data_IF_153489870611
#
_entry.id   IF_153489870611
#
_cell.length_a   1.000
_cell.length_b   1.000
_cell.length_c   1.000
_cell.angle_alpha   90.00
_cell.angle_beta   90.00
_cell.angle_gamma   90.00
#
_symmetry.space_group_name_H-M   'P 1'
#
loop_
_entity.id
_entity.type
_entity.pdbx_description
1 polymer ?
#
# COMPACT_ATOMS: atom_id res chain seq x y z
N UNK A 1 14.60 2.04 11.34
CA UNK A 1 14.54 1.12 10.22
C UNK A 1 15.44 0.85 9.50
N UNK A 2 15.78 2.14 8.92
CA UNK A 2 17.07 1.96 7.71
C UNK A 2 18.35 0.90 8.47
N UNK A 3 18.54 0.97 9.89
CA UNK A 3 19.85 0.21 10.60
C UNK A 3 19.24 -1.11 10.82
N UNK A 4 17.81 -1.05 10.92
CA UNK A 4 17.68 -2.66 10.92
C UNK A 4 18.11 -3.18 9.95
N UNK A 5 17.38 -2.70 8.65
CA UNK A 5 17.78 -2.94 7.25
C UNK A 5 19.02 -3.18 6.96
N UNK A 6 20.11 -2.37 7.00
CA UNK A 6 20.98 -2.20 6.34
C UNK A 6 22.13 -2.46 7.34
N UNK A 7 22.51 -2.49 8.65
CA UNK A 7 22.87 -2.38 9.60
C UNK A 7 23.51 -1.21 9.67
N UNK A 8 24.39 -1.42 10.51
CA UNK A 8 25.03 0.36 11.06
C UNK A 8 26.82 0.13 10.54
N UNK A 9 27.64 1.17 10.15
CA UNK A 9 29.13 0.78 10.31
C UNK A 9 29.70 1.07 11.05
N UNK A 10 30.56 0.55 11.88
CA UNK A 10 31.56 1.02 13.10
C UNK A 10 32.43 0.35 12.77
N UNK A 11 33.27 1.75 12.49
CA UNK A 11 35.06 1.30 11.85
C UNK A 11 34.93 1.34 10.40
N UNK A 12 35.22 -0.40 10.07
CA UNK A 12 35.49 -0.81 8.50
C UNK A 12 34.81 -2.02 8.49
N UNK A 13 33.67 -2.02 9.99
CA UNK A 13 33.16 -3.32 9.68
C UNK A 13 31.21 -2.52 9.57
N UNK A 14 30.84 -3.50 8.70
CA UNK A 14 29.13 -3.40 9.12
C UNK A 14 28.44 -4.36 10.07
N UNK A 15 28.05 -3.99 10.55
CA UNK A 15 27.07 -5.00 11.84
C UNK A 15 25.45 -4.76 11.69
N UNK A 16 25.19 -5.96 10.82
CA UNK A 16 23.72 -6.58 10.73
C UNK A 16 23.12 -6.79 11.84
N UNK A 17 21.67 -6.18 11.97
CA UNK A 17 21.23 -6.30 13.12
C UNK A 17 19.73 -7.16 13.01
N UNK A 18 19.35 -7.87 11.86
CA UNK A 18 18.87 -8.24 11.54
C UNK A 18 19.02 -9.05 10.00
N UNK A 19 18.77 -9.97 9.73
CA UNK A 19 18.60 -11.00 8.74
C UNK A 19 17.62 -11.25 7.72
N UNK A 20 17.46 -10.47 6.58
CA UNK A 20 16.18 -10.51 5.47
C UNK A 20 15.34 -11.74 5.55
N UNK A 21 14.40 -12.02 4.83
CA UNK A 21 13.72 -13.15 4.89
C UNK A 21 14.10 -13.41 3.04
N UNK A 22 14.62 -14.84 3.13
CA UNK A 22 15.26 -14.77 1.94
C UNK A 22 13.93 -15.20 0.96
N UNK A 23 14.70 -15.29 -0.24
CA UNK A 23 13.89 -16.11 -1.21
C UNK A 23 13.85 -17.47 -1.31
N UNK A 24 12.76 -18.30 -1.66
CA UNK A 24 12.68 -19.48 -1.58
C UNK A 24 13.59 -20.36 -2.10
N UNK A 25 14.76 -21.23 -2.27
CA UNK A 25 15.60 -21.92 -2.05
C UNK A 25 17.24 -21.96 -2.15
N UNK A 26 17.40 -20.58 -1.39
CA UNK A 26 18.66 -20.31 -0.64
C UNK A 26 18.61 -20.83 0.93
N UNK A 27 18.79 -22.08 1.35
CA UNK A 27 18.94 -22.23 2.62
C UNK A 27 19.99 -21.58 3.02
N UNK A 28 21.08 -21.20 2.90
CA UNK A 28 22.01 -20.71 4.02
C UNK A 28 21.31 -18.73 4.39
N UNK A 29 20.59 -18.45 3.31
CA UNK A 29 20.30 -17.48 3.73
C UNK A 29 19.08 -17.49 4.74
N UNK A 30 18.30 -19.11 4.31
CA UNK A 30 17.11 -19.30 5.55
C UNK A 30 17.82 -19.62 6.85
N UNK A 31 18.64 -19.95 7.12
CA UNK A 31 19.46 -20.66 8.44
C UNK A 31 19.65 -18.90 8.97
N UNK A 32 20.42 -18.21 8.13
CA UNK A 32 20.38 -16.98 8.66
C UNK A 32 19.43 -15.88 8.95
N UNK A 33 18.45 -16.08 8.83
CA UNK A 33 16.77 -15.63 8.62
C UNK A 33 16.18 -16.39 9.88
N UNK A 34 16.60 -17.61 10.31
CA UNK A 34 16.17 -18.38 11.49
C UNK A 34 16.77 -17.87 12.87
N UNK A 35 18.11 -17.35 12.39
CA UNK A 35 18.94 -16.57 13.86
C UNK A 35 18.00 -15.65 14.33
N UNK A 36 17.06 -14.63 13.50
CA UNK A 36 16.42 -13.34 14.06
C UNK A 36 15.76 -13.97 15.56
N UNK A 37 15.98 -13.86 16.21
CA UNK A 37 15.07 -13.53 17.44
C UNK A 37 14.04 -12.67 17.93
N UNK A 38 12.57 -13.18 17.83
CA UNK A 38 11.82 -12.50 17.63
C UNK A 38 11.08 -13.05 19.27
N UNK A 39 11.22 -11.51 20.24
CA UNK A 39 10.83 -12.11 21.59
C UNK A 39 9.38 -11.59 21.85
N UNK A 40 8.77 -11.16 23.01
CA UNK A 40 7.71 -10.87 23.53
C UNK A 40 7.69 -10.79 25.10
N UNK A 41 7.76 -9.32 25.60
CA UNK A 41 7.97 -9.38 26.72
C UNK A 41 6.60 -8.65 27.28
N UNK A 42 5.99 -9.73 28.62
CA UNK A 42 4.67 -8.74 28.96
C UNK A 42 5.61 -7.66 30.35
N UNK A 43 4.05 -6.79 30.96
CA UNK A 43 4.49 -6.24 32.10
C UNK A 43 6.03 -5.24 31.83
N UNK A 44 6.19 -4.78 30.54
CA UNK A 44 7.66 -4.28 30.53
C UNK A 44 7.82 -3.03 31.28
N UNK A 45 8.43 -2.84 32.37
CA UNK A 45 9.38 -1.89 32.82
C UNK A 45 9.70 -0.88 32.20
N UNK A 46 9.58 0.04 31.80
CA UNK A 46 10.33 1.14 30.55
C UNK A 46 11.38 2.53 31.42
N UNK A 47 10.82 2.70 32.48
CA UNK A 47 11.46 3.97 32.77
C UNK A 47 12.04 3.33 34.06
N UNK A 48 13.24 4.42 33.63
CA UNK A 48 14.25 4.33 34.86
C UNK A 48 13.63 4.95 36.61
N UNK A 49 13.21 6.05 35.79
CA UNK A 49 12.79 7.04 37.17
C UNK A 49 11.50 6.68 37.61
N UNK A 50 10.68 6.04 37.01
CA UNK A 50 9.75 5.73 37.52
C UNK A 50 8.91 4.01 37.43
N UNK A 51 10.18 3.46 38.52
CA UNK A 51 10.02 1.37 38.27
C UNK A 51 8.49 0.85 38.36
N UNK A 52 7.73 1.58 38.42
CA UNK A 52 5.83 1.14 38.39
C UNK A 52 5.67 0.96 36.82
N UNK A 53 6.02 1.83 36.08
CA UNK A 53 5.61 2.12 34.99
C UNK A 53 5.78 1.01 34.26
N UNK A 54 4.64 0.25 34.04
CA UNK A 54 4.87 -0.92 33.16
C UNK A 54 4.16 -1.05 31.43
N UNK A 55 4.47 -1.82 30.33
CA UNK A 55 3.55 -1.21 29.58
C UNK A 55 3.00 -2.77 29.27
N UNK A 56 2.11 -2.85 29.07
CA UNK A 56 1.31 -4.27 28.64
C UNK A 56 2.05 -5.44 27.90
N UNK A 57 3.00 -5.11 26.55
CA UNK A 57 3.50 -6.37 25.69
C UNK A 57 4.63 -5.06 24.99
N UNK A 58 5.16 -5.74 24.70
CA UNK A 58 6.62 -5.13 23.88
C UNK A 58 7.33 -6.43 23.12
N UNK A 59 7.09 -5.99 21.79
CA UNK A 59 7.82 -7.04 20.67
C UNK A 59 9.09 -6.27 20.78
N UNK A 60 10.48 -7.11 20.68
CA UNK A 60 11.46 -7.14 20.28
C UNK A 60 11.96 -7.97 19.03
N UNK A 61 12.83 -7.59 18.25
CA UNK A 61 13.49 -7.86 17.10
C UNK A 61 15.01 -8.11 17.70
N UNK A 62 15.84 -8.95 18.10
CA UNK A 62 17.62 -9.08 18.16
C UNK A 62 17.55 -8.22 19.33
N UNK A 63 16.96 -8.31 20.51
CA UNK A 63 16.74 -7.11 21.71
C UNK A 63 16.14 -5.64 21.17
N UNK A 64 16.34 -5.57 20.00
CA UNK A 64 15.35 -4.00 20.14
C UNK A 64 13.86 -4.05 19.83
N UNK A 65 13.53 -3.24 20.89
CA UNK A 65 12.26 -2.60 21.12
C UNK A 65 11.51 -2.71 19.68
N UNK A 66 10.59 -3.18 18.93
CA UNK A 66 9.91 -2.73 17.59
C UNK A 66 8.39 -2.30 17.80
N UNK A 67 7.37 -3.10 18.68
CA UNK A 67 6.37 -2.60 18.76
C UNK A 67 5.93 -2.44 19.98
N UNK A 68 4.80 -1.51 20.78
CA UNK A 68 4.48 -2.00 21.79
C UNK A 68 3.34 -2.07 21.88
N UNK A 69 2.35 -2.20 22.86
CA UNK A 69 0.57 -2.83 22.66
C UNK A 69 0.07 -2.56 24.16
N UNK A 70 -0.71 -2.00 24.46
CA UNK A 70 -1.81 -1.65 25.66
C UNK A 70 -3.16 -2.70 24.77
N UNK A 71 -3.66 -3.43 25.88
CA UNK A 71 -4.41 -4.39 25.80
C UNK A 71 -5.64 -4.13 26.68
N UNK A 72 -6.82 -3.96 26.20
CA UNK A 72 -8.19 -3.33 27.22
C UNK A 72 -8.95 -4.90 26.63
N UNK A 73 -9.54 -5.25 27.77
CA UNK A 73 -10.61 -6.31 28.14
C UNK A 73 -12.08 -5.66 28.14
N UNK A 74 -12.97 -6.57 27.48
CA UNK A 74 -14.52 -6.64 28.32
C UNK A 74 -14.82 -6.49 29.41
N UNK A 75 -13.93 -7.62 30.07
CA UNK A 75 -14.19 -8.23 31.62
C UNK A 75 -13.48 -6.83 32.66
N UNK A 76 -13.34 -6.12 32.18
CA UNK A 76 -12.59 -4.46 33.18
C UNK A 76 -13.40 -3.51 33.08
N UNK A 77 -14.34 -3.57 32.03
CA UNK A 77 -14.98 -2.63 31.25
C UNK A 77 -14.39 -1.28 30.47
N UNK A 78 -13.29 -1.59 29.95
CA UNK A 78 -12.42 -0.67 29.08
C UNK A 78 -12.33 -1.53 28.18
N UNK A 79 -11.98 -0.13 27.09
CA UNK A 79 -12.01 -0.63 25.47
C UNK A 79 -10.83 -0.11 24.60
N UNK A 80 -10.39 -0.11 23.68
CA UNK A 80 -9.45 0.64 22.70
C UNK A 80 -9.64 2.17 22.92
N UNK A 81 -10.05 2.47 23.53
CA UNK A 81 -10.12 4.42 23.55
C UNK A 81 -9.51 4.70 25.00
N UNK A 82 -9.31 3.51 26.00
CA UNK A 82 -8.67 3.53 26.99
C UNK A 82 -7.39 3.44 26.92
N UNK A 83 -7.49 2.73 26.07
CA UNK A 83 -5.77 2.17 25.66
C UNK A 83 -5.37 3.66 24.97
N UNK A 84 -5.84 4.05 24.11
CA UNK A 84 -5.79 5.39 23.15
C UNK A 84 -5.00 5.94 24.22
N UNK A 85 -5.90 6.64 25.34
CA UNK A 85 -6.10 7.82 26.21
C UNK A 85 -4.50 7.17 27.06
N UNK A 86 -4.20 5.80 27.72
CA UNK A 86 -3.27 5.46 28.22
C UNK A 86 -2.04 5.68 27.71
N UNK A 87 -2.07 5.78 25.83
CA UNK A 87 -1.05 6.20 25.39
C UNK A 87 -0.68 7.64 25.37
N UNK A 88 -1.91 8.47 25.21
CA UNK A 88 -1.40 9.45 25.33
C UNK A 88 -1.37 10.54 26.99
N UNK A 89 -1.86 9.98 27.82
CA UNK A 89 -1.41 10.71 29.23
C UNK A 89 0.08 10.08 29.97
N UNK A 90 -0.76 8.96 29.66
CA UNK A 90 0.75 7.78 30.67
C UNK A 90 1.86 7.60 30.26
N UNK A 91 2.04 7.45 29.14
CA UNK A 91 3.23 7.10 27.80
C UNK A 91 4.07 8.23 27.52
N UNK A 92 5.21 8.63 28.06
CA UNK A 92 5.84 9.83 27.90
C UNK A 92 7.04 9.57 26.40
N UNK A 93 6.63 10.75 25.52
CA UNK A 93 7.39 10.45 24.74
C UNK A 93 8.57 10.49 24.81
N UNK A 94 9.45 11.23 26.08
CA UNK A 94 10.99 11.71 26.05
C UNK A 94 11.16 10.59 26.88
N UNK A 95 10.87 9.08 27.49
CA UNK A 95 11.09 8.14 27.65
C UNK A 95 11.78 7.07 26.44
N UNK A 96 12.93 6.91 26.45
CA UNK A 96 14.04 6.23 25.18
C UNK A 96 12.58 4.96 24.23
N UNK A 97 11.82 4.29 24.93
CA UNK A 97 10.97 3.52 24.44
C UNK A 97 10.12 4.05 23.84
N UNK A 98 9.25 5.14 23.80
CA UNK A 98 8.27 5.75 23.41
C UNK A 98 8.75 7.33 22.12
N UNK A 99 10.36 7.46 22.39
CA UNK A 99 10.65 8.40 21.61
C UNK A 99 10.43 8.03 19.68
N UNK A 100 9.76 8.89 19.21
CA UNK A 100 10.06 9.08 17.51
C UNK A 100 11.30 8.02 17.17
N UNK A 101 10.88 7.17 16.01
CA UNK A 101 12.09 6.04 15.38
C UNK A 101 12.44 5.28 16.39
N UNK A 102 12.13 4.58 17.92
CA UNK A 102 12.19 4.20 18.86
C UNK A 102 11.81 2.79 18.17
N UNK A 103 10.12 2.69 18.28
CA UNK A 103 9.33 1.71 17.78
C UNK A 103 8.71 1.86 16.51
N UNK A 104 8.34 1.07 15.88
CA UNK A 104 8.07 0.87 14.55
C UNK A 104 6.25 1.24 14.69
N UNK A 105 5.94 0.49 15.40
CA UNK A 105 4.02 1.32 15.64
C UNK A 105 3.81 1.01 17.36
N UNK A 106 2.67 1.65 17.67
CA UNK A 106 2.21 1.52 19.07
C UNK A 106 0.75 1.36 18.42
N UNK A 107 -0.10 -0.25 19.62
CA UNK A 107 -1.09 -0.60 19.32
C UNK A 107 -1.58 -0.53 20.37
N UNK A 108 -3.09 -0.03 20.57
CA UNK A 108 -3.89 -0.17 21.61
C UNK A 108 -5.27 -1.37 21.24
N UNK A 109 -5.51 -2.17 21.37
CA UNK A 109 -6.03 -3.22 21.12
C UNK A 109 -7.49 -3.68 22.18
N UNK A 110 -8.16 -3.96 22.33
CA UNK A 110 -9.39 -4.60 22.73
C UNK A 110 -9.73 -5.78 21.97
N UNK A 111 -10.71 -6.68 22.29
CA UNK A 111 -11.52 -7.72 21.91
C UNK A 111 -11.92 -7.69 20.62
N UNK A 112 -12.17 -6.09 20.31
CA UNK A 112 -13.13 -5.83 18.92
C UNK A 112 -12.33 -5.22 17.79
N UNK A 113 -11.64 -4.23 18.40
CA UNK A 113 -10.28 -2.72 18.13
C UNK A 113 -8.99 -2.90 18.15
N UNK A 114 -8.97 -2.77 16.83
CA UNK A 114 -7.42 -2.14 16.80
C UNK A 114 -6.98 -1.23 16.74
N UNK A 115 -6.71 0.40 16.89
CA UNK A 115 -6.13 0.96 16.96
C UNK A 115 -4.51 0.94 16.60
N UNK A 116 -3.63 1.93 15.82
CA UNK A 116 -2.40 1.74 15.47
C UNK A 116 -2.04 3.24 15.58
N UNK A 117 -0.47 3.87 16.18
CA UNK A 117 -0.02 5.04 16.17
C UNK A 117 1.87 4.71 15.86
N UNK A 118 2.48 5.65 15.30
CA UNK A 118 3.46 5.63 14.42
C UNK A 118 4.50 6.59 15.15
N UNK A 119 3.82 7.75 15.96
CA UNK A 119 4.47 8.56 16.71
C UNK A 119 3.72 9.14 17.88
N UNK A 120 4.42 8.85 19.08
CA UNK A 120 3.38 9.20 20.39
C UNK A 120 3.82 10.86 20.57
N UNK A 121 2.89 11.84 20.80
CA UNK A 121 3.21 13.14 20.75
C UNK A 121 1.82 13.53 21.94
N UNK A 122 1.84 12.66 23.09
CA UNK A 122 1.31 12.92 23.95
C UNK A 122 -0.48 13.20 23.34
N UNK A 123 -1.33 14.00 23.54
CA UNK A 123 -2.68 13.99 23.35
C UNK A 123 -2.77 14.63 21.72
N UNK A 124 -1.67 14.82 21.05
CA UNK A 124 -1.47 15.32 19.67
C UNK A 124 -0.92 13.94 18.78
N UNK A 125 -1.05 12.75 19.93
CA UNK A 125 -0.56 11.27 19.10
C UNK A 125 -2.11 11.68 18.58
N UNK A 126 -1.39 11.00 17.18
CA UNK A 126 -2.43 10.19 16.05
C UNK A 126 -2.81 8.68 15.46
N UNK A 127 -3.55 8.17 16.35
CA UNK A 127 -4.40 6.62 16.30
C UNK A 127 -5.51 6.65 15.18
N UNK A 128 -4.86 5.65 14.54
CA UNK A 128 -5.71 5.26 13.00
C UNK A 128 -6.24 3.80 13.33
N UNK A 129 -7.29 3.57 13.14
CA UNK A 129 -8.05 2.00 13.08
C UNK A 129 -6.87 1.28 11.96
N UNK A 130 -6.71 -0.67 12.79
CA UNK A 130 -6.20 -1.18 11.76
C UNK A 130 -6.98 -2.44 12.17
N UNK A 131 -8.25 -2.44 11.58
CA UNK A 131 -9.36 -2.86 11.49
C UNK A 131 -9.78 -3.39 9.98
N UNK A 132 -10.30 -4.59 9.80
CA UNK A 132 -10.23 -5.38 8.41
C UNK A 132 -11.84 -4.61 8.09
N UNK A 133 -12.48 -3.87 8.58
CA UNK A 133 -13.92 -3.33 7.96
C UNK A 133 -14.86 -4.57 8.17
N UNK A 134 -16.41 -4.15 8.19
CA UNK A 134 -17.43 -5.23 8.29
C UNK A 134 -18.51 -4.39 7.99
N UNK A 135 -19.07 -5.16 7.09
CA UNK A 135 -20.54 -4.92 6.57
C UNK A 135 -20.25 -3.47 5.31
N UNK A 136 -19.10 -3.20 4.79
CA UNK A 136 -19.37 -1.83 4.18
C UNK A 136 -18.61 -0.86 5.11
N UNK A 137 -18.74 -1.15 6.23
CA UNK A 137 -17.59 0.07 7.42
C UNK A 137 -16.96 -0.59 8.12
N UNK A 138 -16.65 0.47 8.99
CA UNK A 138 -15.63 0.22 9.99
C UNK A 138 -15.93 -1.07 11.29
N UNK A 139 -15.00 -1.47 11.84
CA UNK A 139 -15.02 -2.34 12.87
C UNK A 139 -14.21 -3.76 11.96
N UNK A 140 -14.73 -5.00 12.95
CA UNK A 140 -14.08 -5.77 12.52
C UNK A 140 -14.98 -7.10 12.67
N UNK A 141 -15.29 -8.04 11.38
CA UNK A 141 -16.14 -9.15 11.01
C UNK A 141 -16.20 -10.23 13.00
N UNK A 142 -17.10 -10.84 13.39
CA UNK A 142 -17.53 -11.69 14.21
C UNK A 142 -16.59 -12.89 13.70
N UNK A 143 -16.07 -13.66 15.14
CA UNK A 143 -15.06 -14.31 14.87
C UNK A 143 -15.61 -15.43 15.72
N UNK A 144 -16.49 -16.49 15.20
CA UNK A 144 -16.68 -17.51 15.71
C UNK A 144 -15.32 -18.14 16.96
N UNK A 145 -14.40 -18.57 16.50
CA UNK A 145 -13.32 -19.25 16.44
C UNK A 145 -12.33 -18.06 17.68
N UNK A 146 -12.88 -17.10 18.29
CA UNK A 146 -12.16 -16.37 19.11
C UNK A 146 -12.55 -15.08 19.17
N UNK A 147 -11.78 -14.00 19.19
CA UNK A 147 -12.07 -12.50 19.30
C UNK A 147 -11.45 -11.81 18.22
N UNK A 148 -12.15 -11.18 17.72
CA UNK A 148 -12.36 -10.40 16.27
C UNK A 148 -11.00 -10.15 16.26
N UNK A 149 -10.35 -9.34 17.01
CA UNK A 149 -8.30 -8.53 16.60
C UNK A 149 -7.64 -9.72 16.80
N UNK A 150 -8.19 -11.29 16.97
CA UNK A 150 -6.85 -12.27 17.16
C UNK A 150 -6.08 -12.17 15.83
N UNK A 151 -6.33 -11.77 14.52
CA UNK A 151 -5.54 -11.45 13.13
C UNK A 151 -4.61 -10.97 14.03
N UNK A 152 -4.69 -10.00 14.52
CA UNK A 152 -3.19 -9.06 14.98
C UNK A 152 -1.96 -10.47 14.80
N UNK A 153 -1.90 -10.73 15.64
CA UNK A 153 -1.08 -12.23 16.14
C UNK A 153 -0.98 -13.29 15.28
N UNK A 154 -2.28 -13.85 14.61
CA UNK A 154 -1.71 -15.64 14.29
C UNK A 154 -1.55 -14.82 12.95
N UNK A 155 -1.90 -13.74 12.27
CA UNK A 155 -1.59 -13.48 10.50
C UNK A 155 -0.69 -12.16 10.54
N UNK A 156 -0.49 -10.83 10.95
CA UNK A 156 0.01 -9.76 11.22
C UNK A 156 1.48 -10.20 11.69
N UNK A 157 1.65 -10.69 12.62
CA UNK A 157 2.45 -10.31 13.88
C UNK A 157 3.32 -11.95 13.80
N UNK A 158 3.36 -12.61 12.79
CA UNK A 158 3.90 -13.93 13.09
C UNK A 158 5.03 -13.18 12.07
N UNK A 159 6.00 -14.31 12.41
CA UNK A 159 7.70 -14.23 12.42
C UNK A 159 7.86 -13.51 11.07
N UNK A 160 7.39 -14.78 10.00
CA UNK A 160 7.25 -14.47 8.61
C UNK A 160 6.46 -13.39 8.15
N UNK A 161 5.17 -12.89 8.14
CA UNK A 161 4.26 -11.87 7.48
C UNK A 161 4.87 -10.29 8.47
N UNK A 162 5.55 -10.29 9.74
CA UNK A 162 6.32 -9.39 9.99
C UNK A 162 7.40 -8.99 9.31
N UNK A 163 8.11 -9.61 9.08
CA UNK A 163 9.73 -9.66 8.37
C UNK A 163 9.20 -8.85 7.28
N UNK A 164 7.74 -9.41 6.34
CA UNK A 164 7.75 -8.92 4.84
C UNK A 164 6.72 -7.33 5.08
N UNK A 165 6.06 -7.15 6.03
CA UNK A 165 6.05 -5.51 6.48
C UNK A 165 7.10 -4.60 7.04
N UNK A 166 7.79 -5.87 7.83
CA UNK A 166 9.81 -4.44 7.95
C UNK A 166 9.89 -4.72 6.76
N UNK A 167 9.90 -5.54 6.19
CA UNK A 167 11.03 -5.00 4.81
C UNK A 167 10.67 -4.28 3.63
N UNK A 168 8.91 -4.36 3.62
CA UNK A 168 8.74 -3.31 2.32
C UNK A 168 7.56 -2.65 2.52
N UNK A 169 6.85 -2.66 3.67
CA UNK A 169 5.96 -1.79 4.06
C UNK A 169 6.15 -0.60 5.11
N UNK A 170 6.65 -0.67 6.17
CA UNK A 170 7.58 0.14 7.38
C UNK A 170 8.41 1.58 6.29
N UNK A 171 8.26 2.71 6.61
CA UNK A 171 9.28 3.86 6.20
C UNK A 171 9.61 5.01 6.43
N UNK A 172 10.78 5.76 6.49
CA UNK A 172 10.74 6.82 7.08
C UNK A 172 10.51 8.10 5.87
N UNK A 173 9.42 8.66 5.76
CA UNK A 173 9.61 9.77 5.05
C UNK A 173 9.75 10.75 5.24
N UNK A 174 10.60 11.93 4.36
CA UNK A 174 10.93 13.18 4.87
C UNK A 174 9.73 14.08 4.26
N UNK A 175 9.31 15.36 4.88
CA UNK A 175 8.38 15.81 4.10
C UNK A 175 8.87 17.37 4.63
N UNK A 176 8.91 17.95 3.38
CA UNK A 176 10.05 19.29 3.32
C UNK A 176 8.74 20.53 3.27
N UNK A 177 8.47 20.78 4.04
CA UNK A 177 7.89 22.16 4.19
C UNK A 177 8.20 23.35 3.27
N UNK A 178 7.46 23.85 1.52
CA UNK A 178 7.80 24.37 0.35
C UNK A 178 8.33 25.83 1.16
N UNK A 179 7.26 26.45 1.99
CA UNK A 179 7.28 27.50 2.40
C UNK A 179 8.39 28.23 3.79
N UNK A 180 8.10 27.70 4.19
CA UNK A 180 9.50 27.78 5.60
C UNK A 180 11.07 26.70 5.11
N UNK A 181 10.93 25.85 4.25
CA UNK A 181 11.78 24.75 4.03
C UNK A 181 12.50 23.73 5.32
N UNK A 182 11.68 23.99 6.37
CA UNK A 182 11.72 22.86 7.38
C UNK A 182 11.46 21.49 6.86
N UNK A 183 12.14 20.30 6.77
CA UNK A 183 12.20 18.85 7.24
C UNK A 183 11.53 18.51 7.83
N UNK A 184 10.50 17.93 7.82
CA UNK A 184 9.69 17.37 9.13
C UNK A 184 10.00 15.55 8.45
N UNK A 185 9.87 14.91 9.57
CA UNK A 185 9.92 13.46 9.25
C UNK A 185 8.39 12.48 9.61
N UNK A 186 7.65 11.77 8.95
CA UNK A 186 6.80 10.80 8.98
C UNK A 186 7.32 9.29 9.40
N UNK A 187 7.05 8.98 10.09
CA UNK A 187 7.30 7.44 9.90
C UNK A 187 5.57 6.69 9.50
N UNK A 188 5.75 5.28 8.48
CA UNK A 188 4.69 4.84 8.15
C UNK A 188 4.49 3.11 8.21
N UNK A 189 3.45 3.17 8.88
CA UNK A 189 2.65 1.57 9.18
C UNK A 189 1.91 1.57 7.70
N UNK A 190 1.25 0.51 7.13
CA UNK A 190 -0.01 0.07 6.60
C UNK A 190 -1.18 0.03 7.47
N UNK A 191 -2.20 0.70 6.80
CA UNK A 191 -2.84 -0.07 7.58
C UNK A 191 -3.52 -1.39 6.74
N UNK A 192 -4.95 -1.91 7.63
CA UNK A 192 -5.06 -3.16 7.67
C UNK A 192 -5.25 -3.04 5.97
N UNK A 193 -6.58 -2.09 5.41
CA UNK A 193 -6.68 -3.11 4.05
C UNK A 193 -5.83 -1.95 3.12
N UNK A 194 -4.90 -1.43 2.93
CA UNK A 194 -3.80 -1.49 2.41
C UNK A 194 -2.70 -2.38 2.38
N UNK A 195 -2.57 -3.21 3.59
CA UNK A 195 -1.67 -4.50 3.43
C UNK A 195 -2.69 -5.87 2.70
N UNK A 196 -3.44 -5.35 2.99
CA UNK A 196 -4.46 -6.94 2.59
C UNK A 196 -4.09 -6.66 0.85
N UNK A 197 -4.85 -5.33 0.28
CA UNK A 197 -4.68 -5.01 -1.45
C UNK A 197 -3.52 -5.32 -1.70
N UNK A 198 -2.40 -5.08 -1.18
CA UNK A 198 -0.73 -5.34 -1.51
C UNK A 198 -0.82 -6.72 -1.34
N UNK A 199 -1.13 -7.26 -0.54
CA UNK A 199 -0.27 -8.73 -0.47
C UNK A 199 -1.26 -9.34 -1.48
N UNK A 200 -2.74 -9.43 -1.38
CA UNK A 200 -3.65 -10.00 -2.27
C UNK A 200 -3.05 -10.05 -3.83
N UNK A 201 -2.78 -8.67 -4.52
CA UNK A 201 -2.28 -8.57 -5.98
C UNK A 201 -0.86 -9.40 -5.71
N UNK A 202 -0.17 -9.13 -4.99
CA UNK A 202 1.35 -9.93 -4.79
C UNK A 202 0.91 -11.13 -5.68
N UNK A 203 0.32 -11.69 -4.31
CA UNK A 203 0.22 -13.09 -4.37
C UNK A 203 -0.37 -13.78 -5.44
N UNK A 204 -1.46 -13.35 -6.19
CA UNK A 204 -2.57 -12.81 -7.74
C UNK A 204 -1.54 -13.45 -8.19
N UNK A 205 -0.82 -11.97 -8.77
CA UNK A 205 0.23 -11.88 -9.47
C UNK A 205 1.14 -12.98 -9.74
N UNK A 206 1.64 -13.66 -9.03
CA UNK A 206 3.06 -14.67 -8.61
C UNK A 206 2.23 -15.59 -8.79
N UNK A 207 1.18 -16.19 -8.97
CA UNK A 207 0.16 -17.22 -8.99
C UNK A 207 -0.31 -17.50 -10.64
N UNK A 208 -0.61 -16.39 -11.30
CA UNK A 208 -0.95 -16.27 -12.49
C UNK A 208 -0.04 -15.84 -13.52
N UNK A 209 0.45 -14.86 -12.94
CA UNK A 209 1.63 -14.55 -14.07
C UNK A 209 1.49 -13.13 -14.83
N UNK A 210 1.74 -12.88 -15.49
CA UNK A 210 1.60 -11.50 -16.52
C UNK A 210 0.80 -11.93 -17.51
N UNK A 211 -0.28 -10.47 -17.91
CA UNK A 211 -1.58 -11.07 -18.74
C UNK A 211 -2.70 -10.86 -17.83
N UNK A 212 -2.56 -10.75 -17.02
CA UNK A 212 -4.01 -10.33 -15.92
C UNK A 212 -4.30 -8.91 -15.01
N UNK A 213 -5.68 -8.93 -15.23
CA UNK A 213 -6.27 -7.60 -14.73
C UNK A 213 -6.81 -7.41 -13.21
N UNK A 214 -7.01 -6.65 -12.61
CA UNK A 214 -6.91 -6.28 -11.14
C UNK A 214 -7.83 -5.02 -10.99
N UNK A 215 -8.67 -5.35 -9.84
CA UNK A 215 -9.83 -3.79 -10.05
C UNK A 215 -9.25 -3.61 -8.42
N UNK A 216 -8.89 -2.73 -8.14
CA UNK A 216 -8.90 -2.34 -6.55
C UNK A 216 -10.20 -0.69 -6.34
N UNK A 217 -10.88 -0.90 -5.40
CA UNK A 217 -11.91 -0.19 -5.29
C UNK A 217 -11.86 0.49 -4.44
N UNK A 218 -10.70 1.68 -3.92
CA UNK A 218 -10.57 2.35 -2.69
C UNK A 218 -10.92 3.45 -2.68
N UNK A 219 -11.57 4.03 -1.40
CA UNK A 219 -11.97 5.15 -1.56
C UNK A 219 -11.23 6.40 -1.53
N UNK A 220 -11.57 7.89 -1.35
CA UNK A 220 -10.79 9.02 -0.80
C UNK A 220 -10.43 8.77 0.52
N UNK A 221 -8.96 9.68 0.78
CA UNK A 221 -8.57 9.39 2.12
C UNK A 221 -8.24 7.96 2.36
N UNK A 222 -8.36 6.80 1.83
CA UNK A 222 -7.54 5.51 1.84
C UNK A 222 -6.18 5.50 1.20
N UNK A 223 -5.66 6.35 0.59
CA UNK A 223 -4.25 6.23 1.10
C UNK A 223 -3.82 5.30 -0.28
N UNK A 224 -4.05 5.39 -1.37
CA UNK A 224 -3.82 4.76 -3.08
C UNK A 224 -2.35 5.30 -3.02
N UNK A 225 -2.44 6.10 -3.26
CA UNK A 225 -1.00 6.31 -3.56
C UNK A 225 0.40 5.65 -2.56
N UNK A 226 0.37 5.21 -1.58
CA UNK A 226 0.77 4.49 -0.71
C UNK A 226 0.85 2.92 -1.10
N UNK A 227 -0.20 2.62 -1.58
CA UNK A 227 -0.93 1.31 -1.82
C UNK A 227 0.20 0.84 -3.36
N UNK A 228 -0.33 1.85 -3.67
CA UNK A 228 0.21 1.99 -5.17
C UNK A 228 2.19 1.58 -5.33
N UNK A 229 2.69 2.50 -4.50
CA UNK A 229 4.24 2.86 -4.05
C UNK A 229 4.42 1.56 -3.70
N UNK A 230 3.95 0.94 -2.90
CA UNK A 230 4.55 -0.35 -2.05
C UNK A 230 3.99 -1.37 -3.13
N UNK A 231 2.97 -1.31 -4.22
CA UNK A 231 2.80 -2.39 -5.06
C UNK A 231 3.97 -2.46 -6.04
N UNK A 232 4.08 -1.39 -6.87
CA UNK A 232 5.12 -1.18 -7.51
C UNK A 232 6.58 -1.34 -7.24
N UNK A 233 6.89 -1.02 -6.15
CA UNK A 233 8.21 -1.56 -5.56
C UNK A 233 8.76 -2.84 -5.62
N UNK A 234 7.02 -3.82 -5.02
CA UNK A 234 7.63 -5.10 -4.68
C UNK A 234 7.23 -6.07 -6.39
N UNK A 235 6.13 -5.04 -7.31
CA UNK A 235 5.84 -6.03 -8.52
C UNK A 235 7.66 -6.01 -9.46
N UNK A 236 8.54 -4.94 -9.29
CA UNK A 236 9.45 -5.12 -9.77
C UNK A 236 10.83 -6.44 -9.36
N UNK A 237 10.51 -6.82 -8.08
CA UNK A 237 11.16 -7.66 -7.69
C UNK A 237 10.36 -9.15 -7.24
N UNK A 238 9.17 -9.17 -7.38
CA UNK A 238 8.14 -10.50 -7.71
C UNK A 238 8.55 -11.38 -8.70
N UNK A 239 9.19 -12.55 -7.93
CA UNK A 239 9.16 -14.26 -8.46
C UNK A 239 8.52 -14.74 -8.48
N UNK A 240 8.56 -16.02 -9.47
CA UNK A 240 7.88 -17.40 -10.10
C UNK A 240 9.38 -18.12 -10.35
N UNK A 241 9.44 -18.86 -9.49
CA UNK A 241 10.49 -19.84 -10.10
C UNK A 241 12.10 -19.65 -10.10
N UNK A 242 12.65 -18.14 -9.47
CA UNK A 242 13.66 -17.95 -9.66
C UNK A 242 13.57 -16.37 -10.99
N UNK A 243 12.96 -16.70 -11.45
CA UNK A 243 12.19 -15.66 -12.48
C UNK A 243 11.59 -14.43 -12.14
N UNK A 244 11.62 -13.27 -12.74
CA UNK A 244 10.78 -12.05 -12.48
C UNK A 244 9.86 -12.11 -13.84
N UNK A 245 8.75 -11.77 -12.70
CA UNK A 245 7.35 -11.71 -13.31
C UNK A 245 7.16 -10.69 -14.16
N UNK A 246 7.38 -9.58 -14.05
CA UNK A 246 7.86 -8.55 -14.59
C UNK A 246 8.92 -7.52 -14.59
N UNK A 247 9.19 -7.48 -16.40
CA UNK A 247 10.86 -6.54 -16.51
C UNK A 247 10.34 -5.18 -15.94
N UNK A 248 9.46 -4.50 -16.30
CA UNK A 248 9.05 -2.69 -15.86
C UNK A 248 7.72 -2.89 -15.52
N UNK A 249 8.15 -1.72 -14.44
CA UNK A 249 6.39 -1.50 -13.92
C UNK A 249 6.09 -0.27 -14.12
N UNK A 250 5.03 0.16 -15.10
CA UNK A 250 4.41 1.63 -15.49
C UNK A 250 3.42 1.86 -14.48
N UNK A 251 3.19 2.89 -13.90
CA UNK A 251 2.98 3.71 -13.18
C UNK A 251 1.94 4.99 -13.81
N UNK A 252 0.49 5.26 -14.09
CA UNK A 252 -0.05 5.39 -15.34
C UNK A 252 -0.59 6.53 -14.00
N UNK A 253 -0.54 7.90 -14.18
CA UNK A 253 -1.49 8.91 -13.41
C UNK A 253 -2.48 10.04 -14.42
N UNK A 254 -3.45 10.37 -13.87
CA UNK A 254 -4.38 11.53 -14.93
C UNK A 254 -3.60 12.95 -14.50
N UNK A 255 -2.91 13.90 -13.55
CA UNK A 255 -2.69 14.86 -13.33
C UNK A 255 -1.25 15.13 -13.19
N UNK A 256 -0.26 15.96 -13.73
CA UNK A 256 0.66 16.48 -13.55
C UNK A 256 1.23 16.56 -12.09
N UNK A 257 0.19 17.15 -11.04
CA UNK A 257 0.09 17.39 -9.96
C UNK A 257 0.37 15.97 -8.93
N UNK A 258 -0.90 15.44 -9.41
CA UNK A 258 -0.85 13.82 -8.30
C UNK A 258 0.35 13.46 -9.08
N UNK A 259 1.13 13.08 -10.35
CA UNK A 259 1.96 12.59 -10.64
C UNK A 259 3.14 13.02 -9.68
N UNK A 260 3.64 13.84 -9.43
CA UNK A 260 4.41 14.75 -8.41
C UNK A 260 3.94 14.39 -6.93
N UNK A 261 3.19 14.14 -6.39
CA UNK A 261 2.79 13.87 -5.52
C UNK A 261 3.10 11.73 -5.31
N UNK A 262 2.56 10.67 -6.31
CA UNK A 262 3.00 9.74 -6.40
C UNK A 262 4.34 9.23 -6.81
N UNK A 263 5.24 10.00 -7.52
CA UNK A 263 6.18 10.21 -7.43
C UNK A 263 7.39 10.36 -6.21
N UNK A 264 6.98 11.18 -5.52
CA UNK A 264 7.67 11.77 -4.34
C UNK A 264 7.79 10.61 -3.74
N UNK A 265 6.29 9.77 -3.61
CA UNK A 265 6.13 8.73 -2.74
C UNK A 265 6.70 7.46 -3.15
N UNK A 266 6.77 7.26 -4.05
CA UNK A 266 7.81 6.09 -4.39
C UNK A 266 8.78 6.33 -4.64
N UNK A 267 9.73 7.45 -4.88
CA UNK A 267 10.81 8.09 -4.57
C UNK A 267 11.79 7.79 -3.14
N UNK A 268 10.71 7.90 -2.58
CA UNK A 268 10.95 8.22 -0.98
C UNK A 268 10.84 6.43 -0.53
N UNK A 269 10.27 5.77 -1.15
CA UNK A 269 10.28 4.16 -1.04
C UNK A 269 11.17 3.61 -1.78
N UNK A 270 11.95 4.28 -2.42
CA UNK A 270 13.02 3.71 -3.36
C UNK A 270 14.53 3.47 -2.36
N UNK A 271 15.21 2.44 -2.19
CA UNK A 271 16.19 2.14 -1.46
C UNK A 271 17.26 3.06 -2.98
N UNK A 272 16.65 2.63 -3.92
CA UNK A 272 17.52 3.51 -5.22
C UNK A 272 16.97 4.08 -6.19
N UNK A 273 17.44 5.35 -6.16
CA UNK A 273 16.78 6.41 -6.95
C UNK A 273 16.93 6.01 -8.44
N UNK A 274 18.26 5.46 -8.89
CA UNK A 274 18.79 5.07 -10.24
C UNK A 274 17.34 3.82 -11.21
N UNK A 275 16.80 3.30 -10.34
CA UNK A 275 15.26 2.24 -10.80
C UNK A 275 14.20 3.39 -11.15
N UNK A 276 14.00 4.63 -10.70
CA UNK A 276 12.87 5.52 -11.34
C UNK A 276 12.78 5.84 -12.22
N UNK A 277 12.03 5.68 -13.26
CA UNK A 277 11.96 7.45 -14.24
C UNK A 277 10.82 7.67 -14.34
N UNK A 278 10.77 9.19 -15.00
CA UNK A 278 9.54 10.11 -14.82
C UNK A 278 9.84 10.37 -16.37
N UNK A 279 9.02 9.59 -17.44
CA UNK A 279 8.46 10.37 -18.64
C UNK A 279 7.81 11.42 -18.77
N UNK A 280 8.56 12.48 -19.12
CA UNK A 280 8.04 14.22 -19.30
C UNK A 280 7.29 13.98 -20.95
N UNK A 281 8.19 12.81 -21.68
CA UNK A 281 7.20 12.66 -23.18
C UNK A 281 7.58 11.81 -23.56
N UNK A 282 6.48 10.95 -24.57
CA UNK A 282 6.27 9.93 -25.37
C UNK A 282 8.25 9.28 -25.79
N UNK A 283 8.75 10.62 -26.17
CA UNK A 283 10.07 10.01 -26.34
C UNK A 283 11.15 9.50 -25.06
N UNK A 284 10.64 10.47 -23.81
CA UNK A 284 11.60 10.37 -22.96
C UNK A 284 11.04 8.74 -22.19
N UNK A 285 9.78 7.90 -22.66
CA UNK A 285 9.06 7.00 -22.11
C UNK A 285 10.22 5.81 -22.75
N UNK A 286 9.91 5.82 -23.91
CA UNK A 286 11.23 5.22 -24.80
C UNK A 286 12.31 4.77 -24.28
N UNK A 287 12.99 6.05 -24.24
CA UNK A 287 14.28 6.18 -23.69
C UNK A 287 14.89 5.49 -22.23
N UNK A 288 13.82 5.77 -21.67
CA UNK A 288 13.48 4.65 -20.05
C UNK A 288 13.22 3.43 -20.33
N UNK A 289 12.43 2.79 -21.05
CA UNK A 289 12.23 1.26 -21.23
C UNK A 289 13.48 1.18 -22.09
N UNK A 290 14.33 1.75 -23.06
CA UNK A 290 15.79 1.44 -23.42
C UNK A 290 16.61 1.12 -22.60
N UNK A 291 16.80 2.02 -21.50
CA UNK A 291 17.60 2.03 -20.78
C UNK A 291 17.34 1.21 -19.55
N UNK A 292 16.32 0.63 -19.53
CA UNK A 292 16.01 -0.40 -18.51
C UNK A 292 15.32 -0.49 -16.97
N UNK A 293 14.95 0.79 -16.84
CA UNK A 293 14.43 1.60 -16.05
C UNK A 293 12.77 0.71 -15.43
N UNK A 294 13.23 -0.15 -13.59
CA UNK A 294 12.06 -0.45 -13.44
C UNK A 294 10.64 -0.58 -13.43
N UNK A 295 10.76 0.63 -12.49
CA UNK A 295 9.37 1.59 -12.56
C UNK A 295 9.44 2.99 -13.09
N UNK A 296 8.77 2.98 -14.01
CA UNK A 296 8.22 4.25 -14.82
C UNK A 296 7.31 5.02 -14.39
N UNK A 297 7.31 6.53 -14.08
CA UNK A 297 5.92 6.75 -13.99
C UNK A 297 5.53 7.68 -15.05
N UNK A 298 4.19 7.94 -15.62
CA UNK A 298 4.07 8.52 -16.95
C UNK A 298 2.46 8.89 -16.76
N UNK A 299 1.89 9.90 -17.40
CA UNK A 299 0.74 10.39 -17.62
C UNK A 299 -0.23 9.59 -18.24
N UNK A 300 -1.11 9.56 -18.39
CA UNK A 300 -2.15 9.17 -19.46
C UNK A 300 -2.00 9.20 -21.08
N UNK A 301 -1.71 10.77 -21.08
CA UNK A 301 -1.73 11.03 -22.55
C UNK A 301 -0.53 11.00 -23.51
N UNK A 302 0.56 10.57 -22.22
CA UNK A 302 1.71 9.54 -22.75
C UNK A 302 1.69 8.02 -23.05
N UNK A 303 1.07 7.51 -22.01
CA UNK A 303 1.06 6.23 -22.02
C UNK A 303 0.47 5.56 -23.32
N UNK A 304 -0.57 6.26 -23.95
CA UNK A 304 -1.81 5.40 -25.30
C UNK A 304 -0.68 5.88 -26.30
N UNK A 305 0.38 6.45 -26.58
CA UNK A 305 1.89 5.91 -27.45
C UNK A 305 2.41 5.04 -27.73
N UNK A 306 2.79 4.73 -26.40
CA UNK A 306 3.25 3.36 -26.22
C UNK A 306 2.72 1.54 -25.94
N UNK A 307 0.95 1.41 -25.87
CA UNK A 307 0.56 0.90 -25.74
C UNK A 307 0.86 -0.35 -26.64
N UNK A 308 0.71 0.07 -27.85
CA UNK A 308 0.94 -0.45 -29.56
C UNK A 308 2.30 -1.04 -29.16
N UNK A 309 3.58 -0.24 -28.92
CA UNK A 309 4.98 -0.99 -28.77
C UNK A 309 5.05 -2.24 -27.81
N UNK A 310 4.20 -2.25 -26.49
CA UNK A 310 4.45 -2.84 -25.21
C UNK A 310 3.93 -4.29 -25.93
N UNK A 311 3.12 -4.82 -27.26
CA UNK A 311 2.79 -5.53 -27.76
C UNK A 311 3.24 -6.04 -29.13
N UNK A 312 4.49 -4.98 -29.78
CA UNK A 312 4.75 -5.03 -30.85
C UNK A 312 6.63 -4.88 -30.34
N UNK A 313 6.81 -3.67 -30.29
CA UNK A 313 8.66 -3.51 -29.96
C UNK A 313 9.08 -4.69 -28.82
N UNK A 314 8.35 -4.22 -27.89
CA UNK A 314 8.76 -5.24 -26.10
C UNK A 314 7.83 -6.46 -26.07
N UNK A 315 7.75 -6.98 -27.12
CA UNK A 315 6.66 -8.34 -27.07
C UNK A 315 7.53 -9.40 -26.12
N UNK A 316 9.10 -9.75 -25.85
CA UNK A 316 9.53 -10.07 -25.37
C UNK A 316 9.84 -9.92 -24.12
N UNK A 317 9.25 -8.62 -23.59
CA UNK A 317 9.52 -7.90 -21.88
C UNK A 317 8.12 -8.36 -21.48
N UNK A 318 7.99 -8.21 -20.07
CA UNK A 318 6.83 -8.26 -19.63
C UNK A 318 6.47 -6.97 -18.83
N UNK A 319 5.05 -6.59 -18.38
CA UNK A 319 4.84 -5.25 -18.00
C UNK A 319 3.70 -5.41 -16.35
N UNK A 320 3.87 -4.82 -15.31
CA UNK A 320 2.81 -4.54 -14.83
C UNK A 320 2.53 -3.33 -14.73
N UNK A 321 1.06 -2.89 -15.44
CA UNK A 321 0.89 -1.03 -15.39
C UNK A 321 -0.20 -0.98 -14.45
N UNK A 322 0.41 -0.09 -13.64
CA UNK A 322 -0.74 0.19 -12.33
C UNK A 322 -1.41 1.69 -12.83
N UNK A 323 -2.31 1.95 -12.59
CA UNK A 323 -3.41 2.98 -12.85
C UNK A 323 -4.15 3.51 -11.25
N UNK A 324 -3.44 4.97 -11.45
CA UNK A 324 -4.05 5.41 -10.10
C UNK A 324 -5.25 6.51 -11.15
N UNK A 325 -6.38 6.47 -10.49
CA UNK A 325 -7.41 7.10 -10.86
C UNK A 325 -7.73 8.20 -9.79
N UNK A 326 -6.75 9.56 -10.16
CA UNK A 326 -7.60 10.85 -9.49
C UNK A 326 -9.11 11.56 -9.68
N UNK A 327 -9.56 10.88 -8.91
CA UNK A 327 -11.34 11.89 -9.49
C UNK A 327 -10.54 13.50 -9.63
N UNK A 328 -11.26 14.05 -10.79
CA UNK A 328 -11.68 15.32 -11.14
C UNK A 328 -12.63 15.64 -10.40
N UNK A 329 -11.91 16.46 -8.62
CA UNK A 329 -12.77 17.27 -8.16
C UNK A 329 -13.14 18.56 -8.92
N UNK A 330 -15.11 18.47 -9.63
CA UNK A 330 -15.07 19.63 -10.29
C UNK A 330 -14.32 20.72 -9.89
N UNK A 331 -14.01 21.62 -10.48
CA UNK A 331 -13.22 22.42 -10.54
C UNK A 331 -13.14 22.57 -12.53
N UNK A 332 -14.20 23.53 -13.11
CA UNK A 332 -13.85 23.49 -13.94
C UNK A 332 -13.81 24.62 -14.27
N UNK A 333 -12.55 25.24 -15.09
CA UNK A 333 -11.94 26.59 -15.74
C UNK A 333 -10.43 26.31 -16.22
N UNK A 334 -10.20 25.56 -16.86
CA UNK A 334 -8.89 25.69 -17.80
C UNK A 334 -8.70 24.32 -18.63
N UNK A 335 -9.58 23.42 -18.96
CA UNK A 335 -10.01 22.53 -20.17
C UNK A 335 -10.18 23.27 -21.61
N UNK A 336 -9.51 24.37 -21.44
CA UNK A 336 -9.43 24.66 -23.28
C UNK A 336 -9.25 24.22 -24.14
N UNK A 337 -10.58 23.45 -25.11
CA UNK A 337 -9.97 23.21 -26.56
C UNK A 337 -9.09 22.16 -26.81
N UNK A 338 -8.07 21.01 -26.33
CA UNK A 338 -7.54 20.19 -27.22
C UNK A 338 -8.54 18.64 -27.82
N UNK A 339 -8.99 19.18 -29.28
CA UNK A 339 -9.49 17.60 -29.95
C UNK A 339 -8.24 17.18 -30.18
N UNK A 340 -8.34 15.83 -29.09
CA UNK A 340 -7.47 14.83 -29.61
C UNK A 340 -7.37 14.05 -30.39
N UNK A 341 -7.10 13.94 -32.01
CA UNK A 341 -7.74 12.97 -32.57
C UNK A 341 -6.85 11.85 -32.82
N UNK A 342 -7.08 10.76 -31.91
CA UNK A 342 -6.30 9.70 -32.02
C UNK A 342 -6.80 8.28 -32.39
N UNK A 343 -6.37 7.96 -33.78
CA UNK A 343 -7.08 6.56 -34.26
C UNK A 343 -8.44 6.78 -34.44
N UNK A 344 -8.94 7.89 -35.03
CA UNK A 344 -10.31 7.67 -35.17
C UNK A 344 -11.44 8.10 -33.95
N UNK A 345 -11.31 8.46 -32.41
CA UNK A 345 -11.66 8.40 -31.62
C UNK A 345 -11.95 10.06 -31.24
N UNK A 346 -12.91 10.71 -30.97
CA UNK A 346 -13.19 12.05 -30.45
C UNK A 346 -13.24 11.68 -29.00
N UNK A 347 -12.33 12.11 -27.95
CA UNK A 347 -12.43 12.51 -26.97
C UNK A 347 -13.24 14.32 -26.57
N UNK A 348 -13.96 14.38 -25.97
CA UNK A 348 -14.67 15.64 -25.76
C UNK A 348 -14.20 16.06 -24.00
N UNK A 349 -14.38 17.31 -24.05
CA UNK A 349 -13.59 18.13 -22.73
C UNK A 349 -14.35 17.20 -21.34
N UNK A 350 -15.50 17.13 -21.51
CA UNK A 350 -15.96 16.22 -20.44
C UNK A 350 -15.70 14.74 -20.16
N UNK A 351 -14.96 14.14 -20.76
CA UNK A 351 -14.90 12.98 -20.85
C UNK A 351 -13.88 12.99 -19.24
N UNK A 352 -14.42 11.73 -18.28
CA UNK A 352 -13.32 11.82 -17.49
C UNK A 352 -12.43 10.91 -17.75
N UNK A 353 -11.49 10.88 -16.92
CA UNK A 353 -9.94 10.08 -16.74
C UNK A 353 -10.37 8.34 -16.98
N UNK A 354 -11.21 8.09 -16.38
CA UNK A 354 -11.59 6.95 -16.42
C UNK A 354 -12.28 6.28 -17.77
N UNK A 355 -13.13 7.36 -18.20
CA UNK A 355 -13.37 6.90 -19.73
C UNK A 355 -12.27 6.69 -20.89
N UNK A 356 -11.66 7.52 -20.35
CA UNK A 356 -10.32 8.28 -21.35
C UNK A 356 -9.53 6.86 -21.28
N UNK A 357 -8.68 6.37 -20.03
CA UNK A 357 -8.27 5.30 -19.79
C UNK A 357 -8.80 3.80 -20.90
N UNK A 358 -9.77 3.92 -20.59
CA UNK A 358 -10.97 2.32 -20.85
C UNK A 358 -11.07 2.71 -22.16
N UNK A 359 -11.19 3.69 -23.17
CA UNK A 359 -10.84 4.00 -24.42
C UNK A 359 -9.91 3.72 -25.18
N UNK A 360 -8.76 4.11 -24.68
CA UNK A 360 -7.45 3.69 -24.92
C UNK A 360 -7.16 2.51 -24.75
N UNK A 361 -7.57 1.53 -23.65
CA UNK A 361 -7.08 0.41 -23.43
C UNK A 361 -7.85 -0.68 -24.67
N UNK A 362 -9.39 -0.71 -24.57
CA UNK A 362 -9.91 -1.33 -25.81
C UNK A 362 -9.39 -0.99 -27.26
N UNK A 363 -9.82 0.28 -27.66
CA UNK A 363 -9.02 0.41 -28.98
C UNK A 363 -7.71 -0.28 -29.41
N UNK A 364 -7.06 -0.36 -28.45
CA UNK A 364 -5.61 -0.91 -28.69
C UNK A 364 -5.04 -2.24 -28.10
N UNK A 365 -6.54 -3.21 -27.89
CA UNK A 365 -6.26 -4.25 -27.20
C UNK A 365 -5.58 -4.56 -26.34
N UNK A 366 -5.61 -4.95 -25.23
CA UNK A 366 -4.81 -5.16 -23.80
C UNK A 366 -3.65 -5.93 -24.42
N UNK A 367 -2.42 -5.58 -24.25
CA UNK A 367 -1.37 -6.45 -24.56
C UNK A 367 -1.15 -7.96 -23.70
N UNK A 368 -0.80 -9.14 -23.92
CA UNK A 368 -1.15 -9.78 -23.22
C UNK A 368 0.51 -10.64 -22.30
N UNK A 369 1.32 -9.28 -22.67
CA UNK A 369 2.65 -9.28 -22.04
C UNK A 369 2.65 -8.53 -20.58
N UNK A 370 1.45 -8.20 -20.42
CA UNK A 370 0.98 -6.90 -19.50
C UNK A 370 -0.32 -7.21 -18.81
N UNK A 371 0.31 -6.67 -17.49
CA UNK A 371 -1.15 -7.18 -16.16
C UNK A 371 -1.26 -5.22 -16.00
N UNK A 372 -2.28 -5.40 -15.57
CA UNK A 372 -3.40 -4.72 -15.06
C UNK A 372 -3.95 -4.12 -13.50
N UNK A 373 -3.72 -3.25 -13.04
CA UNK A 373 -3.92 -2.83 -11.81
C UNK A 373 -4.20 -2.04 -11.46
N UNK A 374 -5.86 -1.66 -11.70
CA UNK A 374 -6.55 0.24 -11.49
C UNK A 374 -6.97 -0.10 -10.27
N UNK A 375 -6.53 1.27 -9.46
CA UNK A 375 -7.19 1.97 -8.66
C UNK A 375 -7.92 2.88 -8.45
N UNK A 376 -9.19 2.67 -8.42
CA UNK A 376 -10.24 3.58 -8.14
C UNK A 376 -11.32 3.87 -7.03
N UNK A 377 -11.48 5.08 -7.15
CA UNK A 377 -12.94 5.59 -5.51
C UNK A 377 -13.94 4.63 -6.16
N UNK A 378 -14.90 4.86 -7.27
CA UNK A 378 -16.07 4.59 -7.63
C UNK A 378 -15.70 4.07 -9.42
N UNK A 379 -15.64 2.78 -9.58
CA UNK A 379 -15.29 2.29 -11.06
C UNK A 379 -17.10 2.26 -11.50
N UNK A 380 -16.47 2.66 -12.91
CA UNK A 380 -18.14 2.71 -13.72
C UNK A 380 -18.17 0.98 -13.89
N UNK A 381 -19.36 1.13 -14.55
CA UNK A 381 -19.55 -0.32 -15.17
C UNK A 381 -18.68 -1.40 -15.90
N UNK A 382 -18.40 -0.07 -17.17
CA UNK A 382 -17.06 -0.51 -18.13
C UNK A 382 -15.79 -0.67 -17.42
N UNK A 383 -15.39 -0.30 -16.50
CA UNK A 383 -13.97 -0.19 -16.15
C UNK A 383 -14.29 -2.22 -14.56
N UNK A 384 -15.47 -2.20 -14.11
CA UNK A 384 -15.63 -3.48 -13.78
C UNK A 384 -15.73 -4.28 -14.69
N UNK A 385 -16.01 -4.35 -16.11
CA UNK A 385 -16.00 -5.49 -17.02
C UNK A 385 -13.96 -5.41 -17.51
N UNK A 386 -13.85 -4.41 -17.42
CA UNK A 386 -12.30 -4.28 -17.96
C UNK A 386 -11.72 -5.01 -17.15
N UNK A 387 -11.71 -4.76 -15.58
CA UNK A 387 -10.67 -5.11 -14.78
C UNK A 387 -10.99 -5.78 -13.69
N UNK A 388 -12.85 -6.24 -13.23
CA UNK A 388 -13.14 -6.83 -12.35
C UNK A 388 -12.99 -8.14 -12.46
N UNK A 389 -13.10 -8.89 -11.16
CA UNK A 389 -13.02 -10.26 -10.99
C UNK A 389 -14.84 -10.18 -11.48
N UNK A 390 -14.77 -11.15 -12.49
CA UNK A 390 -16.03 -12.16 -13.11
C UNK A 390 -17.12 -12.89 -12.23
N UNK A 391 -18.27 -13.02 -11.93
CA UNK A 391 -19.12 -13.45 -10.93
C UNK A 391 -19.96 -14.70 -11.73
N UNK A 392 -19.11 -15.92 -11.08
CA UNK A 392 -19.73 -17.07 -11.98
C UNK A 392 -21.10 -17.71 -10.67
N UNK A 393 -21.43 -18.24 -11.85
CA UNK A 393 -23.27 -19.13 -10.96
C UNK A 393 -22.10 -20.32 -10.17
N UNK A 394 -23.10 -21.41 -10.03
CA UNK A 394 -22.56 -22.47 -9.15
C UNK A 394 -22.20 -23.63 -10.19
N UNK A 395 -21.94 -23.48 -11.71
CA UNK A 395 -21.66 -23.90 -12.89
C UNK A 395 -20.50 -23.72 -13.26
N UNK A 396 -20.02 -22.01 -12.86
CA UNK A 396 -18.77 -21.68 -13.13
C UNK A 396 -19.37 -20.66 -14.48
N UNK A 397 -20.40 -20.51 -15.11
CA UNK A 397 -20.80 -19.73 -16.10
C UNK A 397 -21.17 -18.02 -15.09
N UNK A 398 -20.63 -17.12 -16.49
CA UNK A 398 -20.96 -16.00 -15.77
C UNK A 398 -22.51 -15.33 -16.29
N UNK A 399 -22.56 -15.01 -14.47
CA UNK A 399 -23.43 -14.24 -14.72
C UNK A 399 -23.96 -12.73 -15.34
N UNK A 400 -25.02 -12.43 -15.62
CA UNK A 400 -24.92 -11.28 -16.89
C UNK A 400 -26.34 -9.95 -16.13
N UNK A 401 -25.67 -9.26 -16.21
CA UNK A 401 -26.65 -7.83 -15.94
C UNK A 401 -27.68 -7.84 -17.19
N UNK A 402 -29.09 -7.24 -16.72
CA UNK A 402 -29.96 -6.79 -17.48
C UNK A 402 -29.36 -6.84 -18.91
N UNK A 403 -28.61 -6.16 -19.17
CA UNK A 403 -28.03 -5.23 -20.42
C UNK A 403 -27.13 -6.13 -21.22
N UNK A 404 -27.14 -7.81 -20.53
CA UNK A 404 -26.07 -9.11 -21.65
C UNK A 404 -24.84 -8.59 -21.05
N UNK A 405 -24.07 -7.41 -20.27
CA UNK A 405 -22.91 -7.62 -20.18
C UNK A 405 -22.65 -8.71 -19.04
N UNK A 406 -21.59 -8.87 -18.58
CA UNK A 406 -21.00 -9.66 -18.12
C UNK A 406 -20.95 -9.28 -16.26
N UNK A 407 -21.47 -9.45 -15.36
CA UNK A 407 -21.51 -9.14 -14.00
C UNK A 407 -19.89 -9.16 -13.47
N UNK A 408 -19.33 -8.18 -12.87
CA UNK A 408 -17.77 -8.16 -12.00
C UNK A 408 -18.15 -7.19 -11.04
N UNK A 409 -16.88 -7.65 -9.75
CA UNK A 409 -16.77 -7.03 -8.79
C UNK A 409 -15.43 -6.61 -8.48
N UNK A 410 -15.09 -5.77 -8.01
CA UNK A 410 -13.57 -5.63 -7.57
C UNK A 410 -13.03 -6.42 -6.77
N UNK A 411 -11.72 -6.71 -6.90
CA UNK A 411 -10.45 -7.66 -6.19
C UNK A 411 -10.62 -7.37 -4.33
N UNK A 412 -10.75 -6.31 -4.35
CA UNK A 412 -10.68 -5.60 -2.88
C UNK A 412 -11.49 -4.27 -3.06
N UNK A 413 -11.83 -3.84 -1.47
CA UNK A 413 -12.87 -3.10 -1.37
C UNK A 413 -12.47 -2.18 -0.04
N UNK A 414 -12.75 -0.81 -0.55
CA UNK A 414 -12.60 -0.13 0.86
C UNK A 414 -13.30 1.16 0.61
N UNK A 415 -14.53 0.81 1.51
CA UNK A 415 -15.66 1.63 0.85
C UNK A 415 -15.65 3.10 1.53
N UNK A 416 -16.69 4.30 0.80
CA UNK A 416 -16.58 5.60 1.35
C UNK A 416 -17.10 5.86 3.04
N UNK A 417 -18.19 4.82 3.31
CA UNK A 417 -18.61 4.77 4.57
C UNK A 417 -18.01 4.17 5.61
N UNK A 418 -17.08 3.34 4.54
CA UNK A 418 -15.75 2.71 5.58
C UNK A 418 -14.97 4.40 6.05
N UNK A 419 -14.46 4.63 5.62
CA UNK A 419 -13.44 6.04 5.13
C UNK A 419 -14.20 7.05 6.40
N UNK A 420 -15.67 7.43 6.47
CA UNK A 420 -16.26 8.05 7.35
C UNK A 420 -15.95 7.88 8.37
N UNK A 421 -16.55 6.42 8.66
CA UNK A 421 -16.83 5.73 10.14
C UNK A 421 -15.17 5.70 10.53
N UNK A 422 -14.81 5.59 9.75
CA UNK A 422 -12.85 5.43 10.16
C UNK A 422 -12.50 6.45 10.24
N UNK A 423 -13.45 8.18 9.75
CA UNK A 423 -12.38 9.50 10.31
C UNK A 423 -11.37 9.85 9.28
N UNK A 424 -11.23 9.35 8.42
CA UNK A 424 -10.36 9.47 7.16
C UNK A 424 -10.74 10.72 6.08
N UNK A 425 -12.47 10.90 5.92
CA UNK A 425 -12.67 11.71 5.24
C UNK A 425 -14.24 12.55 5.48
N UNK A 426 -14.56 13.58 5.88
CA UNK A 426 -15.51 13.93 6.51
C UNK A 426 -17.03 13.64 5.66
N UNK A 427 -17.74 13.51 6.37
CA UNK A 427 -19.22 13.01 6.51
C UNK A 427 -19.63 14.26 5.53
N UNK A 428 -20.24 14.43 4.37
CA UNK A 428 -20.85 15.33 3.42
C UNK A 428 -22.33 15.60 4.02
N UNK A 429 -22.72 14.88 4.58
CA UNK A 429 -24.26 15.05 4.93
C UNK A 429 -24.24 15.84 6.47
N UNK A 430 -23.41 15.49 6.75
CA UNK A 430 -23.50 16.48 7.95
C UNK A 430 -22.87 18.41 7.99
#
# INVERSE_FOLDING_TARGET
IEILRKGFKYKNKTLELYQVLPSKGNQRAQELYDENIFSVTRQLQYSKEYGRLALDLCIFLNGLPIITMELKNQFTLQNTADAVKQYKTDRDPAEKLFSFKRCIVHFAVDDNEIMMCTELKKDDSYFMPFNKGFEDGAGNPPNPNGIKTDYLWKDILTKSEFSKILENYVQIIADKDEDTGKTSYKQIFPRYHQLKAVTMLLDRAKKEGAGQRYLIQHSAGSGKSNSIAWLAHQLVTLQNGGKNIFDTVIVVTDRINLDKQIKNTIKQFTQVSSTVGWAKSASDLHTLLDEGKKIIITIVHKFQFILNDISTAYKNRTFAIIIDEAHSSQNGSLAAKMNIVISGNVYTDDDDFEDKINTIIEGKKMAQNASYFAFTATPKNKTLEMFGEIITDENGNPILNEDGTKRAKPHDVYTMKQAIEEKFILDVLK
#
